data_IF_352342223887
#
_entry.id   IF_352342223887
#
_cell.length_a   1.000
_cell.length_b   1.000
_cell.length_c   1.000
_cell.angle_alpha   90.00
_cell.angle_beta   90.00
_cell.angle_gamma   90.00
#
_symmetry.space_group_name_H-M   'P 1'
#
loop_
_entity.id
_entity.type
_entity.pdbx_description
1 polymer ?
#
# COMPACT_ATOMS: atom_id res chain seq x y z
N UNK A 1 -5.15 10.25 19.03
CA UNK A 1 -5.19 9.01 17.96
C UNK A 1 -4.16 10.00 17.06
N UNK A 2 -3.32 9.27 16.64
CA UNK A 2 -2.21 9.69 15.52
C UNK A 2 -2.79 9.25 13.76
N UNK A 3 -2.60 10.09 13.05
CA UNK A 3 -2.68 9.75 11.72
C UNK A 3 -1.30 9.54 10.76
N UNK A 4 -1.48 8.49 9.52
CA UNK A 4 0.15 8.25 9.15
C UNK A 4 -0.07 8.47 7.80
N UNK A 5 0.21 9.32 6.59
CA UNK A 5 -0.15 9.63 5.85
C UNK A 5 1.36 8.25 4.57
N UNK A 6 0.48 7.79 3.76
CA UNK A 6 1.21 6.67 2.98
C UNK A 6 1.79 7.30 1.77
N UNK A 7 2.62 6.93 1.03
CA UNK A 7 3.09 7.46 -0.12
C UNK A 7 2.08 5.69 -1.35
N UNK A 8 0.72 5.44 -1.03
CA UNK A 8 0.22 4.82 -1.62
C UNK A 8 -1.54 5.29 -1.29
N UNK A 9 -1.96 4.33 -1.78
CA UNK A 9 -3.90 4.78 -1.89
C UNK A 9 -4.52 2.78 -1.89
N UNK A 10 -5.99 3.05 -1.86
CA UNK A 10 -6.89 2.24 -2.56
C UNK A 10 -6.27 1.80 -3.80
N UNK A 11 -5.68 2.36 -4.87
CA UNK A 11 -5.71 1.73 -5.71
C UNK A 11 -4.88 0.81 -5.77
N UNK A 12 -3.70 0.55 -5.02
CA UNK A 12 -3.09 -0.57 -4.75
C UNK A 12 -3.16 -1.26 -3.96
N UNK A 13 -3.90 -1.18 -3.10
CA UNK A 13 -4.57 -2.65 -1.86
C UNK A 13 -6.46 -1.85 -1.40
N UNK A 14 -7.08 -2.12 -2.29
CA UNK A 14 -8.38 -1.78 -2.08
C UNK A 14 -8.97 -3.01 -0.96
N UNK A 15 -8.48 -3.86 -0.37
CA UNK A 15 -9.13 -4.77 0.46
C UNK A 15 -9.85 -4.12 1.66
N UNK A 16 -9.07 -3.27 2.43
CA UNK A 16 -9.08 -2.52 3.63
C UNK A 16 -10.66 -1.91 3.27
N UNK A 17 -10.54 -1.00 2.44
CA UNK A 17 -11.97 -0.27 1.91
C UNK A 17 -12.83 -1.16 1.75
N UNK A 18 -12.93 -2.15 0.36
CA UNK A 18 -13.93 -2.61 -0.05
C UNK A 18 -14.76 -3.79 0.80
N UNK A 19 -13.73 -4.13 1.52
CA UNK A 19 -14.35 -5.63 2.37
C UNK A 19 -13.78 -5.71 4.02
N UNK A 20 -13.23 -4.31 4.72
CA UNK A 20 -12.74 -4.83 5.54
C UNK A 20 -12.17 -5.31 5.66
N UNK A 21 -11.58 -5.84 5.05
CA UNK A 21 -10.01 -7.10 5.57
C UNK A 21 -8.71 -6.07 6.18
N UNK A 22 -8.84 -7.10 7.28
CA UNK A 22 -7.56 -7.31 8.21
C UNK A 22 -6.31 -7.65 7.72
N UNK A 23 -5.34 -6.49 7.31
CA UNK A 23 -4.14 -6.74 6.90
C UNK A 23 -2.86 -6.24 7.47
N UNK A 24 -2.23 -7.12 8.60
CA UNK A 24 -1.28 -7.02 9.58
C UNK A 24 -0.24 -6.07 9.03
N UNK A 25 0.06 -5.00 9.26
CA UNK A 25 0.92 -3.82 9.48
C UNK A 25 2.02 -3.57 10.40
N UNK A 26 3.31 -3.96 9.96
CA UNK A 26 4.57 -3.80 10.41
C UNK A 26 5.53 -2.60 10.19
N UNK A 27 6.33 -1.85 11.50
CA UNK A 27 7.01 -0.89 10.68
C UNK A 27 8.12 -1.55 10.54
N UNK A 28 8.59 -1.54 9.49
CA UNK A 28 10.42 -2.13 9.49
C UNK A 28 11.18 -1.35 9.88
N UNK A 29 11.06 0.23 9.64
CA UNK A 29 12.07 0.89 10.16
C UNK A 29 12.25 1.23 11.61
N UNK A 30 11.42 0.78 12.39
CA UNK A 30 11.63 0.88 13.77
C UNK A 30 10.56 -0.28 14.72
N UNK A 31 11.09 -1.65 14.10
CA UNK A 31 10.17 -2.25 14.53
C UNK A 31 10.49 -2.77 16.09
N UNK A 32 10.78 -2.14 17.13
CA UNK A 32 11.15 -2.50 18.49
C UNK A 32 10.62 -1.11 19.28
N UNK A 33 10.15 -0.22 18.82
CA UNK A 33 10.16 1.59 19.28
C UNK A 33 9.06 1.00 20.08
N UNK A 34 8.59 2.65 21.24
CA UNK A 34 7.10 2.72 21.56
C UNK A 34 5.98 1.89 21.04
N UNK A 35 5.07 1.46 20.95
CA UNK A 35 3.73 1.49 20.25
C UNK A 35 2.49 2.14 20.64
N UNK A 36 2.14 2.61 19.69
CA UNK A 36 0.94 3.87 19.97
C UNK A 36 -0.17 3.63 18.62
N UNK A 37 -1.32 4.04 19.21
CA UNK A 37 -2.41 3.40 17.70
C UNK A 37 -2.35 5.01 16.75
N UNK A 38 -2.26 4.23 15.70
CA UNK A 38 -2.53 4.63 14.18
C UNK A 38 -3.96 4.49 13.63
N UNK A 39 -4.14 5.62 13.13
CA UNK A 39 -5.35 5.43 11.92
C UNK A 39 -4.09 5.95 10.43
N UNK A 40 -4.16 4.45 9.60
CA UNK A 40 -3.02 4.54 8.42
C UNK A 40 -4.21 4.78 7.71
N UNK A 41 -3.66 5.93 6.54
CA UNK A 41 -4.27 6.16 5.74
C UNK A 41 -3.75 6.82 4.32
N UNK A 42 -4.01 6.40 3.21
CA UNK A 42 -3.42 6.80 1.73
C UNK A 42 -3.38 8.53 1.56
N UNK A 43 -3.51 8.34 0.46
CA UNK A 43 -3.18 10.39 0.15
C UNK A 43 -4.16 10.74 -1.38
N UNK A 44 -5.24 9.47 -1.68
CA UNK A 44 -5.79 9.41 -3.17
C UNK A 44 -7.02 10.21 -2.26
N UNK A 45 -7.81 9.77 -1.70
CA UNK A 45 -9.07 10.30 -1.33
C UNK A 45 -10.16 9.79 -0.03
N UNK A 46 -10.76 10.41 0.06
CA UNK A 46 -11.86 10.55 1.44
C UNK A 46 -11.97 9.32 2.28
N UNK A 47 -11.99 8.52 1.11
CA UNK A 47 -12.16 6.72 2.13
C UNK A 47 -10.83 5.55 1.94
N UNK A 48 -9.74 6.36 1.79
CA UNK A 48 -8.24 5.97 1.97
C UNK A 48 -7.50 5.61 3.33
N UNK A 49 -8.69 4.71 3.87
CA UNK A 49 -7.83 4.26 5.34
C UNK A 49 -7.96 3.01 4.73
N UNK A 50 -6.55 2.37 5.47
CA UNK A 50 -5.72 1.16 5.38
C UNK A 50 -6.63 0.58 6.78
N UNK A 51 -6.26 1.55 8.10
CA UNK A 51 -6.77 0.63 9.36
C UNK A 51 -6.99 1.62 9.96
N UNK A 52 -7.84 1.51 11.06
CA UNK A 52 -8.47 2.47 12.22
C UNK A 52 -7.78 1.39 13.67
N UNK A 53 -7.04 2.65 14.38
CA UNK A 53 -6.70 2.60 15.74
C UNK A 53 -5.72 1.16 15.85
N UNK A 54 -5.08 1.06 15.14
CA UNK A 54 -4.29 0.18 15.09
C UNK A 54 -2.71 0.35 15.71
N UNK A 55 -2.19 -0.99 16.89
CA UNK A 55 -1.24 -0.48 17.42
C UNK A 55 -0.09 -0.89 16.27
N UNK A 56 0.76 0.05 16.68
CA UNK A 56 2.13 -0.18 15.81
C UNK A 56 3.38 0.46 15.86
N UNK A 57 4.36 -0.07 16.49
CA UNK A 57 5.54 1.11 16.71
C UNK A 57 5.86 2.00 16.28
N UNK A 58 5.79 3.35 16.98
CA UNK A 58 5.98 4.60 16.09
C UNK A 58 6.59 4.75 15.57
N UNK A 59 5.83 5.50 14.52
CA UNK A 59 5.95 5.96 12.73
C UNK A 59 6.43 7.13 13.03
N UNK A 60 7.64 7.51 12.53
CA UNK A 60 8.32 8.70 11.71
C UNK A 60 8.37 8.54 10.45
N UNK A 61 8.34 9.83 9.88
CA UNK A 61 8.32 10.41 8.56
C UNK A 61 9.41 9.51 7.64
N UNK A 62 9.14 9.00 6.76
CA UNK A 62 10.12 8.00 5.72
C UNK A 62 10.61 6.89 6.47
N UNK A 63 9.32 6.19 7.02
CA UNK A 63 9.67 5.36 8.01
C UNK A 63 8.91 4.15 6.50
N UNK A 64 9.65 2.81 6.78
CA UNK A 64 8.64 1.67 5.97
C UNK A 64 7.36 1.16 6.56
N UNK A 65 6.52 0.87 5.85
CA UNK A 65 5.65 0.21 6.61
C UNK A 65 5.09 -1.17 5.33
N UNK A 66 5.05 -2.01 5.97
CA UNK A 66 4.91 -3.28 5.28
C UNK A 66 2.82 -3.81 5.34
N UNK A 67 2.69 -4.36 4.77
CA UNK A 67 1.15 -4.81 4.78
C UNK A 67 1.57 -6.49 4.45
N UNK A 68 0.52 -7.22 5.52
CA UNK A 68 0.99 -8.48 5.27
C UNK A 68 -0.10 -9.09 4.33
N UNK A 69 0.30 -10.18 3.99
CA UNK A 69 -0.37 -10.91 2.87
C UNK A 69 -1.05 -10.25 1.98
N UNK A 70 -1.14 -9.66 1.25
CA UNK A 70 -1.10 -8.33 0.60
C UNK A 70 -1.04 -9.04 -0.70
N UNK A 71 -0.36 -10.20 -1.49
CA UNK A 71 0.25 -10.59 -2.93
C UNK A 71 -0.65 -11.18 -3.40
N UNK A 72 -1.63 -12.02 -2.66
CA UNK A 72 -2.59 -12.37 -3.99
C UNK A 72 -3.44 -11.56 -4.36
N UNK A 73 -3.96 -10.76 -3.40
CA UNK A 73 -5.21 -9.83 -4.18
C UNK A 73 -4.63 -8.19 -4.13
N UNK A 74 -3.37 -8.14 -4.22
CA UNK A 74 -3.05 -6.36 -4.36
C UNK A 74 -2.90 -6.00 -5.61
N UNK A 75 -1.89 -6.44 -6.18
CA UNK A 75 -2.37 -6.16 -8.22
C UNK A 75 -3.23 -6.70 -8.93
N UNK A 76 -3.65 -7.60 -8.46
CA UNK A 76 -4.84 -8.45 -9.10
C UNK A 76 -6.28 -7.66 -8.89
N UNK A 77 -6.10 -7.08 -7.74
CA UNK A 77 -7.00 -5.77 -7.54
C UNK A 77 -6.98 -4.03 -8.00
N UNK A 78 -5.65 -4.26 -8.15
CA UNK A 78 -5.27 -2.30 -8.62
C UNK A 78 -5.85 -2.28 -9.43
N UNK A 79 -5.75 -0.76 -9.62
CA UNK A 79 -6.27 -0.26 -10.58
C UNK A 79 -5.82 1.19 -10.84
N UNK A 80 -6.43 2.19 -11.51
CA UNK A 80 -5.88 3.42 -12.30
C UNK A 80 -6.55 4.40 -11.51
N UNK A 81 -7.29 4.35 -10.58
CA UNK A 81 -8.50 5.40 -10.13
C UNK A 81 -7.38 6.30 -9.76
N UNK A 82 -7.94 7.73 -10.05
CA UNK A 82 -7.64 9.41 -9.95
C UNK A 82 -6.18 8.87 -11.09
N UNK A 83 -6.24 8.16 -11.52
CA UNK A 83 -4.85 8.49 -13.21
C UNK A 83 -3.67 8.04 -12.32
N UNK A 84 -3.55 7.18 -11.45
CA UNK A 84 -2.38 6.36 -10.59
C UNK A 84 -2.22 5.29 -11.39
N UNK A 85 -1.16 4.98 -11.18
CA UNK A 85 -0.42 3.84 -11.95
C UNK A 85 -0.16 2.80 -10.90
N UNK A 86 -0.77 1.16 -11.55
CA UNK A 86 -0.65 0.21 -10.83
C UNK A 86 0.76 -0.71 -10.36
N UNK A 87 1.05 -1.13 -8.96
CA UNK A 87 2.54 -1.22 -8.95
C UNK A 87 3.27 -1.66 -9.35
N UNK A 88 4.70 -2.07 -9.42
CA UNK A 88 5.38 -3.15 -9.45
C UNK A 88 5.33 -3.93 -8.58
N UNK A 89 5.54 -5.42 -9.16
CA UNK A 89 5.69 -6.62 -8.56
C UNK A 89 6.72 -7.08 -8.48
N UNK A 90 7.32 -7.58 -7.35
CA UNK A 90 8.41 -8.46 -6.42
C UNK A 90 8.19 -9.57 -6.04
N UNK A 91 8.95 -10.69 -6.48
CA UNK A 91 9.26 -11.88 -5.83
C UNK A 91 10.05 -12.21 -5.31
N UNK A 92 10.04 -12.27 -4.23
CA UNK A 92 10.94 -12.67 -3.57
C UNK A 92 10.96 -14.03 -2.83
N UNK A 93 12.34 -14.86 -3.26
CA UNK A 93 12.82 -16.43 -3.10
C UNK A 93 13.69 -16.82 -2.94
N UNK A 94 14.20 -17.78 -1.96
CA UNK A 94 15.51 -18.21 -1.53
C UNK A 94 16.25 -16.64 -1.20
N UNK A 95 16.18 -15.63 -0.55
CA UNK A 95 16.62 -14.27 -0.07
C UNK A 95 17.06 -13.68 -1.61
N UNK A 96 16.46 -13.68 -2.52
CA UNK A 96 16.37 -12.93 -3.96
C UNK A 96 15.15 -12.14 -4.45
N UNK A 97 15.33 -11.02 -4.63
CA UNK A 97 14.35 -10.12 -5.04
C UNK A 97 14.07 -10.30 -6.50
N UNK A 98 13.19 -10.35 -7.26
CA UNK A 98 13.08 -10.27 -8.61
C UNK A 98 12.17 -9.45 -9.26
N UNK A 99 12.52 -8.78 -9.86
CA UNK A 99 11.07 -7.78 -10.86
C UNK A 99 10.50 -8.43 -11.31
N UNK A 100 9.11 -9.43 -11.14
CA UNK A 100 7.94 -10.33 -12.15
C UNK A 100 7.10 -9.07 -12.77
N UNK A 101 6.53 -8.03 -12.54
CA UNK A 101 6.04 -6.91 -13.19
C UNK A 101 6.32 -5.57 -12.87
N UNK A 102 6.75 -4.59 -13.52
CA UNK A 102 7.09 -3.49 -13.75
C UNK A 102 6.20 -2.53 -13.35
N UNK A 103 6.47 -1.63 -12.55
CA UNK A 103 5.28 -0.43 -12.37
C UNK A 103 4.83 0.37 -13.62
N UNK A 104 3.58 0.27 -13.81
CA UNK A 104 2.78 1.22 -14.87
C UNK A 104 3.98 2.79 -15.11
N UNK A 105 3.55 3.29 -16.45
CA UNK A 105 4.03 4.30 -16.63
C UNK A 105 2.44 5.30 -17.52
N UNK A 106 3.41 6.43 -17.56
CA UNK A 106 2.37 7.40 -18.59
C UNK A 106 1.69 6.50 -19.90
N UNK A 107 2.56 6.09 -20.63
CA UNK A 107 2.20 5.63 -21.67
C UNK A 107 1.45 4.31 -21.67
N UNK A 108 1.31 3.31 -20.31
CA UNK A 108 0.41 2.49 -20.21
C UNK A 108 -0.85 2.95 -19.51
N UNK A 109 -0.80 3.84 -18.94
CA UNK A 109 -2.35 4.66 -18.50
C UNK A 109 -3.06 4.70 -19.94
N UNK A 110 -1.93 5.83 -20.77
CA UNK A 110 -3.13 6.08 -21.66
C UNK A 110 -2.89 5.48 -23.17
N UNK A 111 -2.46 4.43 -23.62
CA UNK A 111 -2.40 3.22 -24.27
C UNK A 111 -3.50 2.70 -24.76
N UNK A 112 -4.63 2.55 -24.32
CA UNK A 112 -6.32 2.19 -25.18
C UNK A 112 -6.66 3.69 -25.26
N UNK A 113 -6.14 4.69 -25.32
CA UNK A 113 -7.33 6.46 -25.42
C UNK A 113 -7.26 6.53 -26.92
N UNK A 114 -7.40 6.81 -28.01
CA UNK A 114 -7.75 7.40 -29.08
C UNK A 114 -8.03 8.81 -29.79
N UNK A 115 -6.57 8.98 -30.42
CA UNK A 115 -6.63 10.60 -30.51
C UNK A 115 -5.43 11.08 -30.26
#
# INVERSE_FOLDING_TARGET
MCSSDLDTGLNHLIRPMFYGAYHHIDNLSHSAGTVKKYTIVGNICETDTFAEAREIPEIREGDLLVFRNAGAYGFEMASNYNSRFRPAEVMVQNGKATLIRRRETLDDLLRTQLG
#
